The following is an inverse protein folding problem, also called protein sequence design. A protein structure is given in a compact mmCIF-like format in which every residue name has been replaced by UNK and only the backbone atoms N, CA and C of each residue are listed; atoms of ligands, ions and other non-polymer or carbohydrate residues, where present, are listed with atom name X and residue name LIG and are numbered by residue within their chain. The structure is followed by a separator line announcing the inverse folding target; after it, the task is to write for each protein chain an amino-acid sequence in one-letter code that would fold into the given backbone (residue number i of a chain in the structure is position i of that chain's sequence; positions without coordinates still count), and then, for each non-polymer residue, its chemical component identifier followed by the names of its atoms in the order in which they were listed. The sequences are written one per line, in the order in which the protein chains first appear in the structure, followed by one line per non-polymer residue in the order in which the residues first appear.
data_IF_115574126340
#
_entry.id   IF_115574126340
#
_cell.length_a   1.000
_cell.length_b   1.000
_cell.length_c   1.000
_cell.angle_alpha   90.00
_cell.angle_beta   90.00
_cell.angle_gamma   90.00
#
_symmetry.space_group_name_H-M   'P 1'
#
loop_
_entity.id
_entity.type
_entity.pdbx_description
1 polymer ?
#
# COMPACT_ATOMS: atom_id res chain seq x y z
N UNK A 1 17.67 -12.52 -6.50
CA UNK A 1 16.91 -11.27 -5.81
C UNK A 1 16.82 -11.66 -4.58
N UNK A 2 16.46 -10.93 -3.22
CA UNK A 2 15.94 -11.00 -2.16
C UNK A 2 14.45 -11.81 -2.27
N UNK A 3 14.19 -12.79 -2.32
CA UNK A 3 13.30 -13.43 -2.46
C UNK A 3 11.89 -12.68 -1.35
N UNK A 4 11.54 -12.20 -2.06
CA UNK A 4 9.94 -11.74 -1.68
C UNK A 4 8.90 -12.32 -0.92
N UNK A 5 9.16 -11.96 0.72
CA UNK A 5 8.42 -13.01 1.20
C UNK A 5 6.73 -13.10 1.70
N UNK A 6 6.51 -14.51 0.92
CA UNK A 6 4.85 -14.82 1.14
C UNK A 6 3.96 -13.90 0.40
N UNK A 7 2.76 -14.64 -0.02
CA UNK A 7 2.32 -14.33 -0.99
C UNK A 7 1.51 -13.21 -0.84
N UNK A 8 1.96 -12.22 -1.24
CA UNK A 8 0.99 -10.53 -1.25
C UNK A 8 0.39 -10.57 -2.08
N UNK A 9 -0.30 -11.62 -2.86
CA UNK A 9 -1.37 -11.60 -3.07
C UNK A 9 -2.62 -12.16 -2.31
N UNK A 10 -2.14 -13.35 -1.62
CA UNK A 10 -3.01 -13.31 -1.03
C UNK A 10 -3.49 -12.82 0.26
N UNK A 11 -2.14 -11.95 0.84
CA UNK A 11 -2.68 -10.61 1.89
C UNK A 11 -3.51 -9.75 0.84
N UNK A 12 -3.33 -9.16 -0.24
CA UNK A 12 -4.54 -8.18 -1.09
C UNK A 12 -5.25 -8.94 -0.88
N UNK A 13 -5.95 -9.78 -1.08
CA UNK A 13 -7.01 -10.94 -1.48
C UNK A 13 -7.70 -10.99 -0.15
N UNK A 14 -7.13 -11.06 0.98
CA UNK A 14 -7.80 -11.05 2.65
C UNK A 14 -7.96 -9.31 2.78
N UNK A 15 -7.53 -8.39 2.81
CA UNK A 15 -7.47 -7.30 2.85
C UNK A 15 -8.57 -6.69 2.43
N UNK A 16 -8.77 -6.95 0.68
CA UNK A 16 -10.33 -7.12 -0.13
C UNK A 16 -11.10 -7.16 0.77
N UNK A 17 -11.26 -8.84 1.15
CA UNK A 17 -12.64 -9.42 1.67
C UNK A 17 -12.65 -9.12 2.79
N UNK A 18 -11.80 -8.90 3.78
CA UNK A 18 -11.81 -8.80 5.23
C UNK A 18 -11.93 -7.17 5.54
N UNK A 19 -11.08 -6.66 5.51
CA UNK A 19 -10.63 -5.40 5.56
C UNK A 19 -11.52 -4.16 4.39
N UNK A 20 -12.64 -4.69 3.65
CA UNK A 20 -13.63 -3.84 2.13
C UNK A 20 -12.10 -2.54 1.62
N UNK A 21 -11.47 -2.98 1.92
CA UNK A 21 -10.33 -2.08 0.75
C UNK A 21 -11.01 -2.32 -0.42
N UNK A 22 -11.45 -1.27 -1.02
CA UNK A 22 -11.64 -1.00 -2.56
C UNK A 22 -10.91 0.21 -3.33
N UNK A 23 -10.37 -0.65 -4.65
CA UNK A 23 -9.59 0.04 -5.24
C UNK A 23 -10.67 0.84 -6.48
N UNK A 24 -10.65 2.19 -7.27
CA UNK A 24 -10.94 2.00 -8.17
C UNK A 24 -10.12 2.72 -9.29
N UNK A 25 -10.40 2.86 -10.37
CA UNK A 25 -9.98 2.65 -11.76
C UNK A 25 -10.45 3.51 -12.76
N UNK A 26 -10.00 4.54 -13.45
CA UNK A 26 -10.45 5.14 -14.63
C UNK A 26 -11.41 4.31 -15.72
N UNK A 27 -10.25 3.41 -15.87
CA UNK A 27 -10.80 1.95 -17.13
C UNK A 27 -12.02 1.50 -16.52
N UNK A 28 -13.30 0.73 -17.64
CA UNK A 28 -14.26 0.07 -17.76
C UNK A 28 -13.65 -1.07 -17.27
N UNK A 29 -14.07 -2.05 -16.46
CA UNK A 29 -14.15 -3.19 -15.79
C UNK A 29 -13.72 -4.21 -16.94
N UNK A 30 -14.61 -4.25 -18.47
CA UNK A 30 -14.11 -4.78 -19.31
C UNK A 30 -13.02 -4.93 -20.02
N UNK A 31 -12.43 -3.30 -19.92
CA UNK A 31 -10.20 -2.93 -20.36
C UNK A 31 -9.85 -3.46 -19.08
N UNK A 32 -10.30 -3.41 -17.84
CA UNK A 32 -9.82 -4.02 -16.81
C UNK A 32 -9.17 -5.85 -16.79
N UNK A 33 -10.37 -6.11 -17.42
CA UNK A 33 -10.35 -7.57 -17.02
C UNK A 33 -9.09 -8.10 -18.31
N UNK A 34 -9.12 -7.50 -19.49
CA UNK A 34 -8.21 -7.69 -20.38
C UNK A 34 -6.54 -7.87 -20.25
N UNK A 35 -6.77 -6.97 -19.12
CA UNK A 35 -5.05 -6.52 -18.63
C UNK A 35 -4.76 -7.62 -18.04
N UNK A 36 -3.43 -8.29 -18.19
CA UNK A 36 -2.75 -9.39 -17.41
C UNK A 36 -2.60 -8.70 -16.06
N UNK A 37 -2.70 -9.93 -15.07
CA UNK A 37 -2.87 -9.41 -13.86
C UNK A 37 -1.78 -8.51 -12.80
N UNK A 38 -0.26 -8.37 -13.53
CA UNK A 38 0.65 -7.87 -13.06
C UNK A 38 0.31 -6.20 -13.53
N UNK A 39 -0.61 -5.84 -14.72
CA UNK A 39 -1.06 -4.54 -15.38
C UNK A 39 -2.22 -3.69 -14.73
N UNK A 40 -3.50 -4.85 -13.76
CA UNK A 40 -4.42 -4.63 -13.44
C UNK A 40 -4.42 -3.24 -12.30
N UNK A 41 -2.85 -3.91 -11.53
CA UNK A 41 -2.79 -3.21 -10.07
C UNK A 41 -2.01 -1.63 -10.72
N UNK A 42 -1.16 -1.97 -11.70
CA UNK A 42 -0.95 -0.10 -12.12
C UNK A 42 -2.09 0.78 -12.72
N UNK A 43 -3.08 -0.01 -13.16
CA UNK A 43 -4.44 0.59 -13.74
C UNK A 43 -5.37 1.36 -12.63
N UNK A 44 -5.09 0.98 -11.20
CA UNK A 44 -6.12 1.53 -10.40
C UNK A 44 -5.65 3.00 -9.91
N UNK A 45 -6.29 4.31 -9.91
CA UNK A 45 -5.90 5.18 -9.40
C UNK A 45 -6.18 5.74 -7.61
N UNK A 46 -6.74 5.07 -7.23
CA UNK A 46 -7.15 5.02 -5.92
C UNK A 46 -7.45 3.70 -5.22
N UNK A 47 -7.02 4.23 -4.16
CA UNK A 47 -7.39 2.85 -2.90
C UNK A 47 -8.47 3.66 -1.91
N UNK A 48 -9.22 2.68 -1.31
CA UNK A 48 -10.46 3.58 -0.36
C UNK A 48 -10.54 2.70 0.98
N UNK A 49 -10.26 2.97 1.79
CA UNK A 49 -10.43 2.68 3.12
C UNK A 49 -11.37 3.00 3.98
N UNK A 50 -12.02 2.12 4.75
CA UNK A 50 -12.86 2.92 6.16
C UNK A 50 -12.28 3.78 7.11
N UNK A 51 -12.89 5.14 7.64
CA UNK A 51 -12.02 5.82 8.18
C UNK A 51 -11.55 4.79 10.00
N UNK A 52 -12.51 3.74 10.24
CA UNK A 52 -12.41 3.20 11.57
C UNK A 52 -11.29 1.99 11.08
N UNK A 53 -9.94 1.44 10.15
CA UNK A 53 -9.52 0.99 9.73
C UNK A 53 -8.39 1.23 10.48
N UNK A 54 -8.17 -0.22 11.55
CA UNK A 54 -6.97 0.29 12.41
C UNK A 54 -5.62 0.69 11.04
N UNK A 55 -4.57 1.19 12.40
CA UNK A 55 -3.42 1.73 11.39
C UNK A 55 -2.15 0.74 10.93
N UNK A 56 -2.41 -0.35 12.06
CA UNK A 56 -1.77 -1.82 11.56
C UNK A 56 -2.11 -2.23 10.49
N UNK A 57 -3.21 -2.49 10.23
CA UNK A 57 -3.87 -3.07 8.11
C UNK A 57 -3.69 -1.61 7.30
N UNK A 58 -4.06 -0.37 7.78
CA UNK A 58 -3.60 0.44 7.03
C UNK A 58 -1.66 0.10 6.22
N UNK A 59 -1.14 0.27 7.33
CA UNK A 59 0.68 0.03 7.26
C UNK A 59 0.89 -1.47 5.80
N UNK A 60 0.31 -2.08 6.74
CA UNK A 60 -0.05 -3.40 6.07
C UNK A 60 -0.48 -3.58 4.19
N UNK A 61 -1.51 -2.88 4.36
CA UNK A 61 -1.99 -2.43 2.80
C UNK A 61 -0.82 -1.90 2.26
N UNK A 62 0.07 -0.97 2.44
CA UNK A 62 0.63 -0.01 2.15
C UNK A 62 2.11 -0.44 1.96
N UNK A 63 2.53 -1.33 2.75
CA UNK A 63 3.98 -2.52 2.35
C UNK A 63 3.47 -3.05 1.14
N UNK A 64 2.37 -3.81 1.47
CA UNK A 64 1.86 -5.24 0.48
C UNK A 64 1.87 -4.18 -1.37
N UNK A 65 1.37 -2.87 -0.95
CA UNK A 65 1.41 -2.23 -2.61
C UNK A 65 2.52 -1.79 -2.60
N UNK A 66 3.31 -1.13 -2.19
CA UNK A 66 4.90 -1.29 -2.14
C UNK A 66 5.23 -2.01 -2.78
N UNK A 67 5.50 -3.44 -2.08
CA UNK A 67 6.20 -4.73 -2.71
C UNK A 67 5.44 -5.44 -4.09
N UNK A 68 4.43 -5.05 -4.05
CA UNK A 68 3.22 -4.98 -5.36
C UNK A 68 3.68 -4.13 -6.77
N UNK A 69 4.93 -3.19 -6.41
CA UNK A 69 5.12 -2.26 -7.50
C UNK A 69 3.78 -1.16 -7.31
N UNK A 70 3.24 -1.09 -6.77
CA UNK A 70 1.77 0.30 -6.58
C UNK A 70 1.46 1.15 -5.62
N UNK A 71 3.06 1.80 -5.29
CA UNK A 71 3.56 2.46 -4.60
C UNK A 71 2.48 3.79 -4.94
N UNK A 72 2.26 4.39 -6.43
CA UNK A 72 1.48 5.17 -6.86
C UNK A 72 0.65 5.29 -6.54
N UNK A 73 -0.51 4.00 -6.07
CA UNK A 73 -1.82 4.27 -4.86
C UNK A 73 -1.34 4.74 -3.45
N UNK A 74 -0.13 4.85 -2.94
CA UNK A 74 0.13 5.49 -1.73
C UNK A 74 0.44 6.57 -1.37
N UNK A 75 1.05 7.35 -2.20
CA UNK A 75 1.68 8.42 -2.81
C UNK A 75 0.43 9.80 -2.66
N UNK A 76 -0.79 9.60 -2.83
CA UNK A 76 -1.32 11.17 -3.30
C UNK A 76 -2.69 10.85 -2.35
N UNK A 77 -2.78 10.05 -1.18
CA UNK A 77 -4.12 9.64 -0.70
C UNK A 77 -3.74 9.63 1.21
N UNK A 78 -5.08 10.00 1.70
CA UNK A 78 -4.96 9.95 3.12
C UNK A 78 -4.57 8.86 3.50
N UNK A 79 -3.99 7.53 3.03
CA UNK A 79 -3.93 6.27 3.54
C UNK A 79 -2.44 6.42 4.27
N UNK A 80 -1.24 7.38 3.37
CA UNK A 80 -0.41 7.10 4.09
C UNK A 80 0.44 8.79 4.66
N UNK A 81 -0.75 9.37 4.72
CA UNK A 81 -1.37 10.57 5.76
C UNK A 81 -1.24 9.97 7.51
N UNK A 82 -2.09 9.50 7.78
CA UNK A 82 -2.77 8.98 8.64
C UNK A 82 -1.33 7.66 9.73
N UNK A 83 -0.66 7.16 8.45
CA UNK A 83 0.95 6.25 9.35
C UNK A 83 1.74 7.50 9.31
N UNK A 84 1.80 8.82 8.70
CA UNK A 84 2.80 9.47 8.86
C UNK A 84 2.71 10.25 9.92
N UNK A 85 1.06 10.73 10.46
CA UNK A 85 1.15 11.88 11.34
C UNK A 85 0.75 10.58 12.88
N UNK A 86 1.27 9.41 12.61
CA UNK A 86 1.19 8.54 13.60
C UNK A 86 2.09 9.08 14.65
N UNK A 87 1.99 9.05 15.75
CA UNK A 87 2.98 8.74 17.08
C UNK A 87 4.27 7.58 17.27
N UNK A 88 5.00 8.37 16.70
CA UNK A 88 6.29 7.49 16.67
C UNK A 88 6.85 6.73 17.99
N UNK A 89 6.08 7.58 19.38
CA UNK A 89 6.27 6.47 20.28
C UNK A 89 5.71 5.09 20.71
N UNK A 90 4.31 5.44 20.02
CA UNK A 90 3.29 3.80 20.02
C UNK A 90 3.80 3.52 18.36
N UNK A 91 4.09 3.86 17.48
CA UNK A 91 3.94 3.22 15.95
C UNK A 91 5.22 3.21 15.35
N UNK A 92 6.14 3.58 15.99
CA UNK A 92 7.57 3.67 15.39
C UNK A 92 7.83 2.37 14.54
N UNK A 93 7.61 1.08 14.98
CA UNK A 93 8.18 -0.10 14.93
C UNK A 93 6.88 -0.46 12.89
N UNK A 94 5.85 0.20 13.26
CA UNK A 94 5.06 0.20 12.14
C UNK A 94 5.30 1.57 11.22
N UNK A 95 6.26 2.69 11.08
CA UNK A 95 6.58 2.99 10.83
C UNK A 95 7.93 2.87 10.04
N UNK A 96 8.37 2.29 10.75
CA UNK A 96 9.74 1.47 9.66
C UNK A 96 9.49 0.32 9.36
N UNK A 97 8.73 -0.10 9.72
CA UNK A 97 8.56 -1.29 8.49
C UNK A 97 8.02 -0.65 7.20
N UNK A 98 7.12 0.59 7.13
CA UNK A 98 7.03 1.42 6.07
C UNK A 98 8.04 1.86 5.32
N UNK A 99 9.15 2.36 6.04
CA UNK A 99 10.14 2.60 5.15
C UNK A 99 10.74 1.66 4.90
N UNK A 100 11.24 0.50 5.48
CA UNK A 100 12.17 -0.23 5.09
C UNK A 100 11.20 -1.09 3.67
N UNK A 101 9.79 -0.84 3.21
CA UNK A 101 9.15 -1.62 2.27
C UNK A 101 9.76 -0.65 1.26
N UNK A 102 9.74 0.80 1.22
CA UNK A 102 10.08 1.64 0.30
C UNK A 102 11.72 1.60 -0.41
N UNK A 103 12.82 1.13 1.10
CA UNK A 103 13.91 1.39 0.80
C UNK A 103 14.54 -0.23 0.18
N UNK A 104 13.70 -1.06 0.47
CA UNK A 104 13.79 -2.71 -0.56
C UNK A 104 13.16 -2.07 -1.93
N UNK A 105 12.31 -1.58 -2.16
CA UNK A 105 12.15 -1.43 -3.43
C UNK A 105 13.17 0.08 -3.69
N UNK A 106 13.84 0.33 -3.75
CA UNK A 106 14.92 1.58 -4.23
C UNK A 106 13.85 2.77 -4.15
N UNK A 107 12.98 3.02 -3.50
CA UNK A 107 12.18 4.13 -3.30
C UNK A 107 12.29 5.02 -2.26
N UNK A 108 13.89 5.55 -2.04
CA UNK A 108 14.62 6.40 -1.24
C UNK A 108 13.80 7.76 -0.69
N UNK A 109 13.16 8.36 -1.78
CA UNK A 109 12.92 9.65 -1.62
C UNK A 109 11.67 9.30 -0.94
N UNK A 110 10.71 8.15 -1.13
CA UNK A 110 9.55 7.78 -0.12
C UNK A 110 10.03 7.74 1.18
N UNK A 111 10.79 6.26 1.17
CA UNK A 111 11.10 6.43 3.02
C UNK A 111 11.96 7.76 3.80
N UNK A 112 12.22 8.63 2.95
CA UNK A 112 13.26 10.19 3.92
C UNK A 112 11.71 10.79 3.93
N UNK A 113 10.80 10.84 3.20
CA UNK A 113 9.74 11.73 3.80
C UNK A 113 9.23 11.19 4.88
N UNK A 114 8.79 9.93 4.89
CA UNK A 114 8.17 8.79 6.17
C UNK A 114 9.01 9.70 7.70
N UNK A 115 10.20 10.14 7.77
CA UNK A 115 11.05 10.39 8.69
C UNK A 115 10.46 12.09 9.36
N UNK A 116 10.05 12.53 8.05
CA UNK A 116 9.71 13.66 8.48
C UNK A 116 8.26 14.64 9.28
N UNK A 117 7.75 13.85 9.99
CA UNK A 117 6.93 14.29 10.72
C UNK A 117 7.55 14.28 12.64
#
# INVERSE_FOLDING_TARGET
APSLPWPLRGLLDVLCSKCKVQFSSDLKANDLEELPSDKQLESFTKVVLREETPLDIRAKLIITLIHLRASHLVRDDDLSKEVLEASVEDFGDLILEVMEAYMNMQEYQAAIRMRKS
#
